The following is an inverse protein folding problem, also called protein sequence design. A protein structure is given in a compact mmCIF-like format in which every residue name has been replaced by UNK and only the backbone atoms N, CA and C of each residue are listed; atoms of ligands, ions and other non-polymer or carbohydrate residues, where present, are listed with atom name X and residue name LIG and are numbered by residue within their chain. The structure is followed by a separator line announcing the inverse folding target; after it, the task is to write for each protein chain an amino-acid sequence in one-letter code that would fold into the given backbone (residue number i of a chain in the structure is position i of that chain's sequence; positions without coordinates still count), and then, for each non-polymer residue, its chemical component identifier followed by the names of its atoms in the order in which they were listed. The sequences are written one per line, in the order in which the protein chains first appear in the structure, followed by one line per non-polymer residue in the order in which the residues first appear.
data_IF_008657879241
#
_entry.id   IF_008657879241
#
_cell.length_a   1.000
_cell.length_b   1.000
_cell.length_c   1.000
_cell.angle_alpha   90.00
_cell.angle_beta   90.00
_cell.angle_gamma   90.00
#
_symmetry.space_group_name_H-M   'P 1'
#
loop_
_entity.id
_entity.type
_entity.pdbx_description
1 polymer ?
2 water ?
#
# COMPACT_ATOMS: atom_id res chain seq x y z
N UNK A 6 -7.99 0.68 19.83
CA UNK A 6 -8.38 -0.59 19.12
C UNK A 6 -7.28 -1.65 19.06
N UNK A 7 -6.14 -1.37 18.43
CA UNK A 7 -5.07 -2.36 18.35
C UNK A 7 -4.00 -2.11 19.41
N UNK A 8 -3.42 -3.17 19.94
CA UNK A 8 -2.38 -3.01 20.96
C UNK A 8 -1.07 -2.56 20.32
N UNK A 9 -0.98 -2.61 19.00
CA UNK A 9 0.21 -2.17 18.30
C UNK A 9 -0.25 -1.39 17.06
N UNK A 10 0.64 -0.48 16.67
CA UNK A 10 0.36 0.36 15.52
C UNK A 10 0.64 -0.45 14.25
N UNK A 11 -0.37 -0.54 13.41
CA UNK A 11 -0.22 -1.30 12.17
C UNK A 11 -0.53 -0.44 10.97
N UNK A 12 -0.16 -0.91 9.78
CA UNK A 12 -0.46 -0.12 8.58
C UNK A 12 -0.56 -1.05 7.37
N UNK A 13 -1.13 -0.51 6.30
CA UNK A 13 -1.35 -1.20 5.05
C UNK A 13 -0.61 -0.46 3.94
N UNK A 14 0.10 -1.22 3.12
CA UNK A 14 0.84 -0.65 1.99
C UNK A 14 0.23 -1.26 0.72
N UNK A 15 -0.10 -0.39 -0.24
CA UNK A 15 -0.70 -0.83 -1.49
C UNK A 15 0.10 -0.35 -2.70
N UNK A 16 0.23 -1.20 -3.71
CA UNK A 16 0.92 -0.88 -4.96
C UNK A 16 -0.06 -1.24 -6.09
N UNK A 17 -0.08 -0.39 -7.12
CA UNK A 17 -0.95 -0.58 -8.27
C UNK A 17 -0.46 0.21 -9.48
N UNK A 18 -0.97 -0.19 -10.64
CA UNK A 18 -0.60 0.50 -11.88
C UNK A 18 -1.85 0.62 -12.73
N UNK A 19 -1.88 0.08 -13.94
CA UNK A 19 -3.02 0.12 -14.84
C UNK A 19 -4.30 -0.47 -14.24
N UNK A 20 -5.36 0.34 -14.18
CA UNK A 20 -6.64 -0.04 -13.61
C UNK A 20 -6.66 0.30 -12.12
N UNK A 21 -5.51 0.66 -11.54
CA UNK A 21 -5.43 0.95 -10.13
C UNK A 21 -6.26 2.07 -9.55
N UNK A 22 -6.58 3.13 -10.29
CA UNK A 22 -7.34 4.24 -9.72
C UNK A 22 -8.73 3.78 -9.29
N UNK A 23 -9.40 2.95 -10.09
CA UNK A 23 -10.73 2.45 -9.73
C UNK A 23 -10.60 1.37 -8.65
N UNK A 24 -9.57 0.54 -8.74
CA UNK A 24 -9.33 -0.52 -7.77
C UNK A 24 -9.08 0.10 -6.39
N UNK A 25 -8.19 1.06 -6.29
CA UNK A 25 -7.87 1.72 -5.02
C UNK A 25 -9.11 2.39 -4.43
N UNK A 26 -9.93 2.98 -5.29
CA UNK A 26 -11.14 3.65 -4.80
C UNK A 26 -12.07 2.62 -4.17
N UNK A 27 -12.17 1.46 -4.82
CA UNK A 27 -13.03 0.40 -4.30
C UNK A 27 -12.57 -0.09 -2.94
N UNK A 28 -11.28 -0.29 -2.76
CA UNK A 28 -10.71 -0.77 -1.50
C UNK A 28 -10.82 0.22 -0.35
N UNK A 29 -10.71 1.50 -0.62
CA UNK A 29 -10.75 2.50 0.42
C UNK A 29 -12.11 2.99 0.89
N UNK A 30 -13.12 2.92 0.03
CA UNK A 30 -14.43 3.42 0.40
C UNK A 30 -15.01 2.95 1.71
N UNK A 31 -14.99 1.66 2.00
CA UNK A 31 -15.55 1.14 3.24
C UNK A 31 -14.81 1.49 4.52
N UNK A 32 -13.61 2.05 4.48
CA UNK A 32 -12.89 2.37 5.70
C UNK A 32 -13.39 3.57 6.49
N UNK A 33 -13.66 3.40 7.78
CA UNK A 33 -14.09 4.48 8.65
C UNK A 33 -12.86 5.16 9.23
N UNK A 34 -13.02 6.25 9.96
CA UNK A 34 -11.94 7.02 10.57
C UNK A 34 -11.04 6.27 11.54
N UNK A 35 -11.51 5.17 12.12
CA UNK A 35 -10.74 4.36 13.06
C UNK A 35 -9.78 3.38 12.40
N UNK A 36 -9.73 3.37 11.08
CA UNK A 36 -8.88 2.48 10.32
C UNK A 36 -7.41 2.79 10.42
N UNK A 37 -6.59 1.75 10.28
CA UNK A 37 -5.14 1.90 10.29
C UNK A 37 -4.69 2.77 9.12
N UNK A 38 -3.49 3.32 9.14
CA UNK A 38 -3.02 4.14 8.04
C UNK A 38 -2.78 3.32 6.78
N UNK A 39 -3.03 3.94 5.62
CA UNK A 39 -2.83 3.27 4.33
C UNK A 39 -1.79 4.07 3.55
N UNK A 40 -0.75 3.41 3.06
CA UNK A 40 0.29 4.11 2.29
C UNK A 40 0.27 3.46 0.90
N UNK A 41 0.11 4.28 -0.14
CA UNK A 41 -0.02 3.79 -1.50
C UNK A 41 0.93 4.36 -2.55
N UNK A 42 1.46 3.48 -3.41
CA UNK A 42 2.32 3.89 -4.51
C UNK A 42 1.53 3.46 -5.77
N UNK A 43 1.02 4.43 -6.49
CA UNK A 43 0.26 4.25 -7.71
C UNK A 43 1.09 4.80 -8.87
N UNK A 44 1.32 3.96 -9.89
CA UNK A 44 2.09 4.46 -11.04
C UNK A 44 1.28 5.54 -11.77
N UNK A 45 1.82 6.75 -11.92
CA UNK A 45 1.18 7.86 -12.61
C UNK A 45 2.10 9.08 -12.61
N UNK A 46 1.81 10.03 -13.51
CA UNK A 46 2.63 11.22 -13.63
C UNK A 46 2.63 12.16 -12.45
N UNK A 47 3.62 13.03 -12.29
CA UNK A 47 3.56 14.03 -11.22
C UNK A 47 2.29 14.87 -11.49
N UNK A 48 1.73 15.56 -10.51
CA UNK A 48 0.50 16.34 -10.76
C UNK A 48 -0.74 15.46 -10.65
N UNK A 49 -0.82 14.36 -11.40
CA UNK A 49 -1.90 13.40 -11.40
C UNK A 49 -2.05 12.84 -9.97
N UNK A 50 -0.90 12.62 -9.32
CA UNK A 50 -0.99 12.08 -7.95
C UNK A 50 -1.66 13.09 -7.01
N UNK A 51 -1.52 14.38 -7.17
CA UNK A 51 -2.20 15.38 -6.34
C UNK A 51 -3.69 15.35 -6.64
N UNK A 52 -4.04 15.27 -7.93
CA UNK A 52 -5.43 15.23 -8.37
C UNK A 52 -6.15 13.99 -7.89
N UNK A 53 -5.49 12.84 -7.95
CA UNK A 53 -6.04 11.56 -7.51
C UNK A 53 -6.35 11.56 -6.02
N UNK A 54 -5.46 12.13 -5.22
CA UNK A 54 -5.59 12.24 -3.77
C UNK A 54 -6.83 13.07 -3.49
N UNK A 55 -6.99 14.21 -4.17
CA UNK A 55 -8.16 15.07 -3.97
C UNK A 55 -9.48 14.41 -4.37
N UNK A 56 -9.43 13.70 -5.50
CA UNK A 56 -10.61 12.99 -6.00
C UNK A 56 -11.07 11.98 -4.95
N UNK A 57 -10.13 11.15 -4.48
CA UNK A 57 -10.41 10.15 -3.46
C UNK A 57 -10.86 10.81 -2.16
N UNK A 58 -10.19 11.87 -1.73
CA UNK A 58 -10.57 12.54 -0.50
C UNK A 58 -12.06 12.93 -0.50
N UNK A 59 -12.56 13.39 -1.64
CA UNK A 59 -13.97 13.78 -1.71
C UNK A 59 -14.94 12.61 -1.57
N UNK A 60 -14.52 11.40 -1.90
CA UNK A 60 -15.39 10.24 -1.86
C UNK A 60 -15.26 9.35 -0.65
N UNK A 61 -14.09 9.41 -0.01
CA UNK A 61 -13.84 8.57 1.15
C UNK A 61 -14.11 9.22 2.49
N UNK A 62 -14.21 8.38 3.52
CA UNK A 62 -14.42 8.86 4.88
C UNK A 62 -13.06 9.30 5.42
N UNK A 63 -12.05 8.45 5.23
CA UNK A 63 -10.70 8.81 5.70
C UNK A 63 -10.12 10.00 4.93
N UNK A 64 -9.09 10.64 5.49
CA UNK A 64 -8.46 11.76 4.82
C UNK A 64 -7.46 11.22 3.79
N UNK A 65 -7.55 11.65 2.55
CA UNK A 65 -6.62 11.19 1.52
C UNK A 65 -5.82 12.39 1.04
N UNK A 66 -4.51 12.23 0.98
CA UNK A 66 -3.61 13.30 0.56
C UNK A 66 -2.35 12.79 -0.12
N UNK A 67 -1.73 13.67 -0.92
CA UNK A 67 -0.47 13.34 -1.57
C UNK A 67 0.54 13.39 -0.43
N UNK A 68 1.38 12.40 -0.24
CA UNK A 68 2.34 12.39 0.86
C UNK A 68 3.40 13.49 0.85
N UNK A 69 3.77 13.93 2.05
CA UNK A 69 4.80 14.96 2.21
C UNK A 69 5.96 14.44 3.06
N UNK A 70 7.18 14.78 2.71
CA UNK A 70 8.34 14.31 3.44
C UNK A 70 8.26 14.69 4.91
N UNK A 71 8.56 13.74 5.78
CA UNK A 71 8.56 13.94 7.20
C UNK A 71 7.24 13.97 7.94
N UNK A 72 6.09 14.01 7.29
CA UNK A 72 4.86 14.05 8.09
C UNK A 72 4.68 12.71 8.78
N UNK A 73 3.93 12.68 9.87
CA UNK A 73 3.68 11.45 10.59
C UNK A 73 2.62 10.64 9.82
N UNK A 74 2.75 9.32 9.87
CA UNK A 74 1.79 8.43 9.21
C UNK A 74 0.66 8.22 10.22
N UNK A 75 -0.51 8.82 9.98
CA UNK A 75 -1.62 8.73 10.90
C UNK A 75 -2.73 7.79 10.52
N UNK A 76 -3.40 7.28 11.55
CA UNK A 76 -4.53 6.39 11.38
C UNK A 76 -5.64 7.20 10.71
N UNK A 77 -6.58 6.59 9.99
CA UNK A 77 -7.67 7.31 9.35
C UNK A 77 -7.26 8.21 8.20
N UNK A 78 -6.07 7.98 7.62
CA UNK A 78 -5.49 8.71 6.52
C UNK A 78 -4.93 7.72 5.49
N UNK A 79 -4.88 8.16 4.25
CA UNK A 79 -4.34 7.38 3.13
C UNK A 79 -3.34 8.33 2.47
N UNK A 80 -2.10 7.89 2.24
CA UNK A 80 -1.03 8.69 1.68
C UNK A 80 -0.65 8.24 0.28
N UNK A 81 -0.73 9.14 -0.69
CA UNK A 81 -0.38 8.77 -2.07
C UNK A 81 1.01 9.31 -2.44
N UNK A 82 1.90 8.45 -2.92
CA UNK A 82 3.26 8.84 -3.31
C UNK A 82 3.24 9.90 -4.40
N UNK A 83 4.04 10.93 -4.31
CA UNK A 83 4.07 11.99 -5.31
C UNK A 83 4.66 11.51 -6.62
N UNK A 84 4.11 11.89 -7.77
CA UNK A 84 4.67 11.40 -9.05
C UNK A 84 6.13 11.86 -9.21
N UNK A 85 7.00 11.07 -9.81
CA UNK A 85 8.41 11.32 -10.06
C UNK A 85 9.29 11.45 -8.83
N UNK A 86 8.86 10.88 -7.71
CA UNK A 86 9.59 10.85 -6.46
C UNK A 86 9.29 9.49 -5.82
N UNK A 87 10.24 9.02 -5.01
CA UNK A 87 10.00 7.74 -4.36
C UNK A 87 9.43 8.00 -2.96
N UNK A 88 8.55 7.11 -2.51
CA UNK A 88 7.97 7.23 -1.19
C UNK A 88 8.36 5.96 -0.41
N UNK A 89 8.82 6.20 0.81
CA UNK A 89 9.21 5.15 1.71
C UNK A 89 8.60 5.40 3.10
N UNK A 90 8.49 4.30 3.83
CA UNK A 90 8.01 4.41 5.21
C UNK A 90 9.33 4.56 5.99
N UNK A 91 9.30 5.35 7.04
CA UNK A 91 10.50 5.55 7.86
C UNK A 91 10.03 5.62 9.32
N UNK A 92 11.01 5.71 10.23
CA UNK A 92 10.65 5.79 11.64
C UNK A 92 11.54 6.74 12.45
N UNK A 93 10.90 7.78 13.00
CA UNK A 93 11.66 8.71 13.84
C UNK A 93 11.14 8.42 15.26
N UNK A 94 12.06 7.74 15.99
CA UNK A 94 11.68 7.36 17.35
C UNK A 94 10.40 6.54 17.43
N UNK A 95 9.44 7.14 18.11
CA UNK A 95 8.14 6.55 18.35
C UNK A 95 7.13 6.72 17.23
N UNK A 96 7.45 7.51 16.22
CA UNK A 96 6.49 7.76 15.15
C UNK A 96 6.88 7.25 13.77
N UNK A 97 5.86 6.72 13.08
CA UNK A 97 6.10 6.26 11.71
C UNK A 97 6.03 7.55 10.87
N UNK A 98 6.87 7.69 9.85
CA UNK A 98 6.85 8.88 9.03
C UNK A 98 7.06 8.59 7.55
N UNK A 99 6.67 9.57 6.75
CA UNK A 99 6.84 9.51 5.30
C UNK A 99 8.25 10.06 4.99
N UNK A 100 8.89 9.42 4.03
CA UNK A 100 10.20 9.82 3.56
C UNK A 100 10.06 9.90 2.02
N UNK A 101 10.35 11.09 1.49
CA UNK A 101 10.25 11.32 0.05
C UNK A 101 11.68 11.46 -0.45
N UNK A 102 12.06 10.81 -1.53
CA UNK A 102 13.45 10.95 -2.01
C UNK A 102 13.45 10.90 -3.54
N UNK A 103 14.52 11.44 -4.10
CA UNK A 103 14.72 11.53 -5.54
C UNK A 103 15.72 10.51 -6.06
N UNK A 104 15.83 9.34 -5.43
CA UNK A 104 16.75 8.32 -5.93
C UNK A 104 16.31 7.86 -7.32
N UNK A 105 17.16 7.11 -8.00
CA UNK A 105 16.88 6.60 -9.33
C UNK A 105 15.67 5.69 -9.40
N UNK A 106 15.05 5.63 -10.57
CA UNK A 106 13.89 4.81 -10.80
C UNK A 106 14.29 3.36 -10.55
N UNK A 107 13.34 2.56 -10.12
CA UNK A 107 13.55 1.14 -9.85
C UNK A 107 12.51 0.44 -10.74
N UNK A 108 12.95 -0.50 -11.58
CA UNK A 108 11.98 -1.18 -12.46
C UNK A 108 11.31 -0.17 -13.39
N UNK A 109 12.05 0.87 -13.72
CA UNK A 109 11.72 1.96 -14.61
C UNK A 109 10.57 2.82 -14.11
N UNK A 110 10.40 2.85 -12.79
CA UNK A 110 9.34 3.64 -12.19
C UNK A 110 9.79 4.47 -11.01
N UNK A 111 9.19 5.62 -10.83
CA UNK A 111 9.43 6.55 -9.71
C UNK A 111 8.16 7.39 -9.61
N UNK A 112 7.36 7.18 -8.58
CA UNK A 112 7.61 6.26 -7.50
C UNK A 112 7.59 4.77 -7.82
N UNK A 113 8.34 3.98 -7.07
CA UNK A 113 8.41 2.54 -7.28
C UNK A 113 7.74 1.80 -6.12
N UNK A 114 6.97 0.78 -6.48
CA UNK A 114 6.26 -0.06 -5.52
C UNK A 114 7.28 -0.88 -4.74
N UNK A 115 8.36 -1.36 -5.38
CA UNK A 115 9.39 -2.10 -4.68
C UNK A 115 10.05 -1.23 -3.62
N UNK A 116 10.33 0.03 -3.93
CA UNK A 116 10.96 0.95 -2.99
C UNK A 116 10.07 1.12 -1.76
N UNK A 117 8.75 1.22 -1.96
CA UNK A 117 7.81 1.35 -0.85
C UNK A 117 7.83 0.07 0.01
N UNK A 118 7.54 -1.06 -0.62
CA UNK A 118 7.48 -2.37 0.04
C UNK A 118 8.73 -2.75 0.79
N UNK A 119 9.90 -2.50 0.22
CA UNK A 119 11.14 -2.83 0.95
C UNK A 119 11.26 -2.03 2.25
N UNK A 120 10.82 -0.77 2.23
CA UNK A 120 10.91 0.08 3.42
C UNK A 120 9.89 -0.33 4.49
N UNK A 121 8.73 -0.83 4.07
CA UNK A 121 7.69 -1.27 5.01
C UNK A 121 8.19 -2.56 5.68
N UNK A 122 8.83 -3.42 4.89
CA UNK A 122 9.37 -4.67 5.43
C UNK A 122 10.40 -4.38 6.51
N UNK A 123 11.26 -3.40 6.28
CA UNK A 123 12.29 -3.03 7.23
C UNK A 123 11.74 -2.38 8.49
N UNK A 124 10.84 -1.43 8.34
CA UNK A 124 10.32 -0.72 9.49
C UNK A 124 9.06 -1.26 10.13
N UNK A 125 8.20 -1.97 9.40
CA UNK A 125 6.98 -2.46 10.04
C UNK A 125 7.04 -3.96 10.30
N UNK A 126 7.83 -4.70 9.56
CA UNK A 126 7.95 -6.14 9.75
C UNK A 126 6.55 -6.74 9.70
N UNK A 127 6.22 -7.57 10.69
CA UNK A 127 4.89 -8.18 10.69
C UNK A 127 3.77 -7.24 11.10
N UNK A 128 4.01 -5.96 11.34
CA UNK A 128 2.96 -5.04 11.72
C UNK A 128 2.33 -4.33 10.53
N UNK A 129 2.47 -4.96 9.36
CA UNK A 129 1.93 -4.40 8.13
C UNK A 129 1.28 -5.49 7.27
N UNK A 130 0.40 -5.06 6.39
CA UNK A 130 -0.30 -5.90 5.42
C UNK A 130 0.10 -5.26 4.08
N UNK A 131 0.60 -6.05 3.14
CA UNK A 131 1.01 -5.56 1.83
C UNK A 131 -0.04 -6.00 0.82
N UNK A 132 -0.45 -5.12 -0.07
CA UNK A 132 -1.45 -5.45 -1.07
C UNK A 132 -0.96 -5.06 -2.46
N UNK A 133 -1.06 -5.99 -3.41
CA UNK A 133 -0.62 -5.64 -4.77
C UNK A 133 -1.83 -5.83 -5.67
N UNK A 134 -2.20 -4.76 -6.38
CA UNK A 134 -3.35 -4.75 -7.27
C UNK A 134 -2.98 -4.75 -8.75
N UNK A 135 -4.01 -4.76 -9.59
CA UNK A 135 -3.93 -4.71 -11.04
C UNK A 135 -2.84 -3.75 -11.53
N UNK A 136 -2.10 -4.20 -12.55
CA UNK A 136 -1.03 -3.40 -13.11
C UNK A 136 -0.12 -4.18 -14.02
N UNK A 137 0.67 -3.45 -14.78
CA UNK A 137 1.60 -4.01 -15.74
C UNK A 137 3.00 -4.09 -15.16
N UNK A 138 3.74 -5.16 -15.43
CA UNK A 138 5.10 -5.30 -14.99
C UNK A 138 5.39 -6.04 -13.70
N UNK A 139 6.66 -5.93 -13.27
CA UNK A 139 7.04 -6.63 -12.04
C UNK A 139 7.37 -5.72 -10.87
N UNK A 140 7.13 -4.42 -10.98
CA UNK A 140 7.40 -3.53 -9.86
C UNK A 140 6.55 -4.00 -8.67
N UNK A 141 7.17 -4.17 -7.49
CA UNK A 141 6.40 -4.62 -6.33
C UNK A 141 6.63 -6.08 -5.97
N UNK A 142 6.95 -6.96 -6.92
CA UNK A 142 7.15 -8.37 -6.64
C UNK A 142 8.25 -8.66 -5.64
N UNK A 143 9.42 -8.10 -5.85
CA UNK A 143 10.56 -8.31 -4.96
C UNK A 143 10.30 -7.68 -3.58
N UNK A 144 9.67 -6.51 -3.58
CA UNK A 144 9.34 -5.77 -2.37
C UNK A 144 8.35 -6.58 -1.54
N UNK A 145 7.36 -7.18 -2.19
CA UNK A 145 6.36 -8.00 -1.49
C UNK A 145 7.00 -9.24 -0.88
N UNK A 146 7.93 -9.85 -1.60
CA UNK A 146 8.65 -11.04 -1.10
C UNK A 146 9.39 -10.63 0.17
N UNK A 147 9.98 -9.42 0.19
CA UNK A 147 10.69 -8.92 1.37
C UNK A 147 9.70 -8.80 2.54
N UNK A 148 8.51 -8.25 2.31
CA UNK A 148 7.48 -8.13 3.33
C UNK A 148 7.07 -9.53 3.83
N UNK A 149 6.77 -10.43 2.90
CA UNK A 149 6.39 -11.80 3.23
C UNK A 149 7.48 -12.44 4.09
N UNK A 150 8.75 -12.26 3.72
CA UNK A 150 9.81 -12.86 4.52
C UNK A 150 9.99 -12.13 5.85
N UNK A 151 9.47 -10.92 5.96
CA UNK A 151 9.59 -10.18 7.23
C UNK A 151 8.41 -10.55 8.12
N UNK A 152 7.51 -11.43 7.65
CA UNK A 152 6.35 -11.87 8.42
C UNK A 152 5.06 -11.14 8.16
N UNK A 153 5.00 -10.16 7.28
CA UNK A 153 3.75 -9.47 7.00
C UNK A 153 2.82 -10.37 6.19
N UNK A 154 1.51 -10.13 6.30
CA UNK A 154 0.52 -10.88 5.53
C UNK A 154 0.47 -10.20 4.17
N UNK A 155 0.53 -10.92 3.06
CA UNK A 155 0.51 -10.23 1.76
C UNK A 155 -0.65 -10.73 0.93
N UNK A 156 -1.30 -9.82 0.22
CA UNK A 156 -2.46 -10.11 -0.61
C UNK A 156 -2.27 -9.66 -2.07
N UNK A 157 -2.67 -10.52 -3.01
CA UNK A 157 -2.54 -10.15 -4.41
C UNK A 157 -3.91 -10.14 -5.05
N UNK A 158 -4.24 -9.16 -5.88
CA UNK A 158 -5.55 -9.18 -6.53
C UNK A 158 -5.63 -10.34 -7.54
N UNK A 159 -6.77 -11.05 -7.60
CA UNK A 159 -6.85 -12.17 -8.54
C UNK A 159 -6.97 -11.80 -10.01
N UNK A 160 -6.82 -12.82 -10.86
CA UNK A 160 -6.90 -12.66 -12.30
C UNK A 160 -8.26 -12.17 -12.77
N UNK A 161 -9.33 -12.79 -12.30
CA UNK A 161 -10.68 -12.43 -12.72
C UNK A 161 -10.99 -10.95 -12.61
N UNK A 162 -10.60 -10.33 -11.50
CA UNK A 162 -10.89 -8.93 -11.26
C UNK A 162 -9.88 -7.92 -11.74
N UNK A 163 -8.69 -8.34 -12.15
CA UNK A 163 -7.70 -7.38 -12.61
C UNK A 163 -7.94 -6.83 -14.00
N UNK A 164 -7.53 -5.61 -14.29
CA UNK A 164 -7.62 -5.01 -15.62
C UNK A 164 -6.43 -5.64 -16.38
N UNK A 165 -5.27 -5.57 -15.70
CA UNK A 165 -4.04 -6.13 -16.21
C UNK A 165 -3.50 -7.04 -15.09
N UNK A 166 -3.33 -8.31 -15.42
CA UNK A 166 -2.83 -9.28 -14.45
C UNK A 166 -1.34 -9.45 -14.65
N UNK A 167 -0.56 -8.41 -14.37
CA UNK A 167 0.90 -8.45 -14.54
C UNK A 167 1.56 -8.38 -13.16
N UNK A 168 1.34 -7.22 -12.51
CA UNK A 168 1.91 -6.99 -11.18
C UNK A 168 1.56 -8.07 -10.18
N UNK A 169 0.31 -8.41 -9.97
CA UNK A 169 -0.07 -9.48 -9.05
C UNK A 169 0.51 -10.82 -9.48
N UNK A 170 0.51 -11.14 -10.78
CA UNK A 170 1.04 -12.39 -11.32
C UNK A 170 2.50 -12.57 -10.97
N UNK A 171 3.25 -11.50 -11.24
CA UNK A 171 4.68 -11.49 -10.94
C UNK A 171 4.98 -11.68 -9.45
N UNK A 172 4.16 -11.04 -8.62
CA UNK A 172 4.28 -11.13 -7.16
C UNK A 172 4.05 -12.58 -6.70
N UNK A 173 2.99 -13.16 -7.26
CA UNK A 173 2.63 -14.55 -6.96
C UNK A 173 3.77 -15.48 -7.38
N UNK A 174 4.28 -15.27 -8.59
CA UNK A 174 5.34 -16.12 -9.11
C UNK A 174 6.63 -16.01 -8.34
N UNK A 175 6.85 -14.92 -7.62
CA UNK A 175 8.09 -14.77 -6.87
C UNK A 175 8.02 -15.53 -5.55
N UNK A 176 6.88 -16.05 -5.17
CA UNK A 176 6.66 -16.80 -3.96
C UNK A 176 6.37 -15.93 -2.74
N UNK A 177 6.08 -14.63 -2.90
CA UNK A 177 5.83 -13.75 -1.79
C UNK A 177 4.40 -13.41 -1.42
N UNK A 178 3.39 -14.10 -1.94
CA UNK A 178 1.98 -13.82 -1.66
C UNK A 178 1.31 -14.80 -0.71
N UNK A 179 0.77 -14.34 0.42
CA UNK A 179 0.09 -15.19 1.38
C UNK A 179 -1.23 -15.69 0.79
N UNK A 180 -1.99 -14.77 0.17
CA UNK A 180 -3.25 -15.15 -0.43
C UNK A 180 -3.62 -14.27 -1.63
N UNK A 181 -4.39 -14.88 -2.52
CA UNK A 181 -4.88 -14.25 -3.76
C UNK A 181 -6.37 -14.04 -3.59
N UNK A 182 -6.85 -12.81 -3.71
CA UNK A 182 -8.24 -12.51 -3.50
C UNK A 182 -8.89 -11.64 -4.57
N UNK A 183 -10.21 -11.75 -4.69
CA UNK A 183 -10.93 -10.92 -5.65
C UNK A 183 -10.95 -9.49 -5.14
N UNK A 184 -10.98 -8.52 -6.04
CA UNK A 184 -11.02 -7.12 -5.62
C UNK A 184 -12.12 -6.82 -4.61
N UNK A 185 -13.31 -7.40 -4.75
CA UNK A 185 -14.40 -7.12 -3.81
C UNK A 185 -14.15 -7.60 -2.38
N UNK A 186 -13.20 -8.49 -2.15
CA UNK A 186 -12.84 -9.01 -0.85
C UNK A 186 -11.52 -8.48 -0.29
N UNK A 187 -10.74 -7.64 -0.96
CA UNK A 187 -9.48 -7.13 -0.46
C UNK A 187 -9.62 -6.29 0.80
N UNK A 188 -10.52 -5.31 0.89
CA UNK A 188 -10.60 -4.48 2.09
C UNK A 188 -10.97 -5.33 3.29
N UNK A 189 -11.88 -6.27 3.08
CA UNK A 189 -12.29 -7.16 4.17
C UNK A 189 -11.09 -7.97 4.65
N UNK A 190 -10.34 -8.58 3.75
CA UNK A 190 -9.20 -9.40 4.10
C UNK A 190 -8.02 -8.69 4.74
N UNK A 191 -7.65 -7.53 4.21
CA UNK A 191 -6.53 -6.78 4.78
C UNK A 191 -6.90 -6.33 6.20
N UNK A 192 -8.14 -5.89 6.42
CA UNK A 192 -8.59 -5.43 7.72
C UNK A 192 -8.74 -6.56 8.73
N UNK A 193 -9.25 -7.71 8.32
CA UNK A 193 -9.39 -8.84 9.23
C UNK A 193 -8.01 -9.33 9.66
N UNK A 194 -7.10 -9.52 8.71
CA UNK A 194 -5.75 -10.02 9.02
C UNK A 194 -4.90 -9.06 9.83
N UNK A 195 -5.04 -7.75 9.59
CA UNK A 195 -4.26 -6.76 10.34
C UNK A 195 -4.70 -6.71 11.79
N UNK A 196 -5.93 -7.12 12.09
CA UNK A 196 -6.46 -7.09 13.45
C UNK A 196 -6.58 -8.45 14.11
N UNK A 197 -6.11 -9.51 13.46
CA UNK A 197 -6.24 -10.86 14.02
C UNK A 197 -5.27 -11.15 15.14
N UNK A 198 -5.29 -12.36 15.69
CA UNK A 198 -4.40 -12.74 16.79
C UNK A 198 -4.73 -11.94 18.05
N UNK A 199 -3.74 -11.30 18.64
CA UNK A 199 -3.91 -10.48 19.82
C UNK A 199 -3.87 -8.99 19.48
N UNK A 200 -4.04 -8.64 18.20
CA UNK A 200 -3.98 -7.22 17.85
C UNK A 200 -4.97 -6.34 18.59
N UNK A 201 -6.24 -6.77 18.69
CA UNK A 201 -7.26 -5.96 19.35
C UNK A 201 -7.10 -5.94 20.86
N UNK A 202 -7.21 -4.73 21.41
CA UNK A 202 -7.09 -4.57 22.86
C UNK A 202 -8.40 -5.03 23.50
N UNK A 203 -8.24 -5.82 24.55
CA UNK A 203 -9.39 -6.34 25.30
C UNK A 203 -8.97 -6.43 26.77
#
# INVERSE_FOLDING_TARGET
LKAGPLLSSEKLIAIGASTGGTEAIRHVLQPLPLSSPAVIITQHMPPGFTRSFAERLNKLCQISVKEAEDGERVLPGHAYIAPGDKHMELARSGANYQIKIHDGPPVNRHRPSVDVLFHSVAKHAGRNAVGVILTGMGNDGAAGMLAMYQAGAWTIAQNEASCVVFGMPREAINMGGVSEVVDLSQVSQQMLAKISAGQAIRI
#
